data_IF_597739501231
#
_entry.id   IF_597739501231
#
_cell.length_a   1.000
_cell.length_b   1.000
_cell.length_c   1.000
_cell.angle_alpha   90.00
_cell.angle_beta   90.00
_cell.angle_gamma   90.00
#
_symmetry.space_group_name_H-M   'P 1'
#
loop_
_entity.id
_entity.type
_entity.pdbx_description
1 polymer ?
#
# COMPACT_ATOMS: atom_id res chain seq x y z
N UNK A 1 6.75 19.06 24.60
CA UNK A 1 7.55 19.74 24.22
C UNK A 1 7.47 21.10 25.01
N UNK A 2 9.23 21.36 24.52
CA UNK A 2 9.75 22.53 24.63
C UNK A 2 9.24 23.54 23.75
N UNK A 3 9.39 24.73 24.98
CA UNK A 3 8.38 25.72 24.10
C UNK A 3 9.90 26.08 22.71
N UNK A 4 9.00 26.84 21.99
CA UNK A 4 9.70 27.36 20.82
C UNK A 4 8.85 27.01 19.12
N UNK A 5 10.02 27.36 18.24
CA UNK A 5 9.06 27.11 16.94
C UNK A 5 9.37 25.94 16.02
N UNK A 6 8.76 24.95 15.74
CA UNK A 6 8.70 23.92 14.95
C UNK A 6 8.37 23.82 13.14
N UNK A 7 8.91 23.48 12.65
CA UNK A 7 8.03 22.78 11.22
C UNK A 7 7.67 21.97 11.37
N UNK A 8 6.58 21.77 10.56
CA UNK A 8 5.36 20.50 10.51
C UNK A 8 5.88 19.85 9.29
N UNK A 9 6.11 19.49 8.53
CA UNK A 9 6.46 18.95 7.04
C UNK A 9 4.95 17.45 6.68
N UNK A 10 4.26 17.64 6.64
CA UNK A 10 2.92 16.74 5.86
C UNK A 10 3.11 16.24 4.39
N UNK A 11 3.49 14.92 3.76
CA UNK A 11 3.41 14.44 2.67
C UNK A 11 2.49 13.29 3.18
N UNK A 12 1.70 13.05 1.62
CA UNK A 12 0.59 11.66 1.42
C UNK A 12 1.24 10.70 0.99
N UNK A 13 1.13 9.52 1.36
CA UNK A 13 1.63 8.30 0.64
C UNK A 13 0.65 7.61 -0.02
N UNK A 14 0.70 7.11 -0.90
CA UNK A 14 0.07 6.61 -1.69
C UNK A 14 0.84 5.19 -2.22
N UNK A 15 -0.21 3.72 -2.01
CA UNK A 15 0.25 3.02 -2.35
C UNK A 15 -1.01 1.85 -3.15
N UNK A 16 -0.60 1.44 -4.20
CA UNK A 16 -1.25 0.50 -5.35
C UNK A 16 -0.95 -0.99 -5.10
N UNK A 17 -0.48 -1.91 -4.49
CA UNK A 17 -0.42 -2.71 -4.44
C UNK A 17 -2.10 -3.43 -3.82
N UNK A 18 -2.02 -4.90 -3.93
CA UNK A 18 -3.06 -5.62 -3.61
C UNK A 18 -4.31 -5.29 -2.50
N UNK A 19 -4.00 -4.59 -1.19
CA UNK A 19 -4.04 -3.60 -0.24
C UNK A 19 -3.62 -2.48 -0.63
N UNK A 20 -4.56 -1.22 -1.11
CA UNK A 20 -4.07 -0.12 -1.36
C UNK A 20 -4.14 0.75 -0.05
N UNK A 21 -3.63 1.82 -0.10
CA UNK A 21 -3.17 2.42 1.57
C UNK A 21 -2.88 4.25 0.96
N UNK A 22 -3.79 4.60 1.89
CA UNK A 22 -3.53 5.97 1.54
C UNK A 22 -3.29 7.04 3.19
N UNK A 23 -1.79 7.20 3.27
CA UNK A 23 -1.56 7.65 4.57
C UNK A 23 -1.02 9.15 4.39
N UNK A 24 -1.45 9.96 5.65
CA UNK A 24 -0.23 11.37 5.75
C UNK A 24 0.72 11.09 6.90
N UNK A 25 1.78 11.23 6.15
CA UNK A 25 2.90 11.36 6.95
C UNK A 25 3.32 12.46 7.48
N UNK A 26 3.34 12.60 8.89
CA UNK A 26 4.39 13.77 9.55
C UNK A 26 6.00 14.07 9.96
N UNK A 27 6.18 14.59 9.57
CA UNK A 27 7.58 14.87 10.66
C UNK A 27 7.78 16.49 11.34
N UNK A 28 7.98 16.47 12.46
CA UNK A 28 8.33 17.71 13.07
C UNK A 28 9.56 18.11 13.58
N UNK A 29 9.91 19.06 13.43
CA UNK A 29 11.34 19.49 13.49
C UNK A 29 11.43 20.74 14.33
N UNK A 30 12.16 21.34 14.72
CA UNK A 30 12.50 22.51 15.70
C UNK A 30 13.19 23.37 15.00
N UNK A 31 13.24 24.43 14.80
CA UNK A 31 13.78 24.96 14.04
C UNK A 31 15.11 26.12 14.32
N UNK A 32 15.24 26.04 15.60
CA UNK A 32 16.64 26.14 16.34
C UNK A 32 17.76 24.47 16.56
N UNK A 33 17.41 23.93 16.91
CA UNK A 33 17.66 23.04 17.81
C UNK A 33 18.09 21.61 16.87
N UNK A 34 16.82 21.79 15.52
CA UNK A 34 17.00 20.74 14.20
C UNK A 34 16.89 19.31 15.09
N UNK A 35 16.20 19.44 16.10
CA UNK A 35 15.86 17.86 16.97
C UNK A 35 14.46 17.35 16.55
N UNK A 36 13.90 16.54 15.84
CA UNK A 36 12.65 15.81 15.97
C UNK A 36 11.52 16.12 16.99
N UNK A 37 10.59 16.25 16.45
CA UNK A 37 9.37 16.46 17.97
C UNK A 37 8.52 15.26 17.48
N UNK A 38 7.95 14.48 18.66
CA UNK A 38 6.96 13.64 19.07
C UNK A 38 5.40 14.70 18.62
N UNK A 39 4.34 14.01 17.80
CA UNK A 39 2.99 14.57 18.44
C UNK A 39 2.48 16.09 17.46
N UNK A 40 2.94 16.90 17.26
CA UNK A 40 2.24 17.96 16.66
C UNK A 40 1.88 17.81 15.47
N UNK A 41 2.67 17.22 14.33
CA UNK A 41 1.89 16.65 13.09
C UNK A 41 0.59 15.99 13.61
N UNK A 42 0.21 14.85 14.26
CA UNK A 42 -0.91 14.49 14.74
C UNK A 42 -2.30 15.61 15.21
N UNK A 43 -1.89 16.49 16.32
CA UNK A 43 -2.14 17.14 16.92
C UNK A 43 -2.52 18.47 15.68
N UNK A 44 -1.96 18.74 14.97
CA UNK A 44 -2.12 19.76 13.64
C UNK A 44 -3.37 18.68 12.93
N UNK A 45 -3.00 17.51 12.53
CA UNK A 45 -4.08 16.71 11.78
C UNK A 45 -5.52 16.69 12.58
N UNK A 46 -5.57 16.50 14.11
CA UNK A 46 -6.63 16.64 14.42
C UNK A 46 -7.12 18.25 14.37
N UNK A 47 -6.07 19.15 14.74
CA UNK A 47 -6.86 20.52 14.66
C UNK A 47 -7.34 20.94 13.18
N UNK A 48 -6.86 20.33 12.04
CA UNK A 48 -7.50 20.88 10.63
C UNK A 48 -8.92 19.80 10.68
N UNK A 49 -9.52 18.40 10.99
CA UNK A 49 -10.25 17.91 10.92
C UNK A 49 -11.28 18.45 12.06
N UNK A 50 -11.02 19.19 13.17
CA UNK A 50 -11.79 19.90 14.16
C UNK A 50 -12.26 20.99 13.54
N UNK A 51 -11.47 21.25 11.96
CA UNK A 51 -12.01 22.99 12.00
C UNK A 51 -11.79 24.27 13.15
N UNK A 52 -10.65 23.56 13.60
CA UNK A 52 -10.22 24.67 14.49
C UNK A 52 -8.48 25.42 14.34
N UNK A 53 -8.24 25.37 13.28
CA UNK A 53 -7.10 26.15 12.97
C UNK A 53 -7.65 27.50 12.81
N UNK A 54 -6.42 28.24 13.32
CA UNK A 54 -6.12 29.61 13.48
C UNK A 54 -5.01 30.09 12.64
N UNK A 55 -5.30 31.17 11.51
CA UNK A 55 -3.81 31.27 10.90
C UNK A 55 -3.33 32.40 12.11
N UNK A 56 -1.84 32.06 12.15
CA UNK A 56 -0.96 33.38 13.26
C UNK A 56 -0.15 33.91 12.64
N UNK A 57 0.05 35.28 12.90
CA UNK A 57 1.14 35.52 11.96
C UNK A 57 2.65 35.34 12.27
N UNK A 58 3.23 35.42 11.41
CA UNK A 58 5.04 34.75 11.62
C UNK A 58 5.92 35.63 10.67
N UNK A 59 7.18 35.92 11.95
CA UNK A 59 7.59 37.22 11.56
C UNK A 59 8.82 37.12 10.60
N UNK A 60 8.72 35.48 9.89
CA UNK A 60 9.64 35.38 9.04
C UNK A 60 10.99 35.68 9.34
N UNK A 61 11.67 35.79 10.27
CA UNK A 61 13.23 36.31 10.51
C UNK A 61 13.89 35.25 10.83
N UNK A 62 13.02 33.44 11.20
CA UNK A 62 13.83 32.16 11.48
C UNK A 62 13.53 31.32 10.12
N UNK A 63 15.26 31.15 9.78
CA UNK A 63 15.58 30.38 8.55
C UNK A 63 14.67 28.72 8.52
N UNK A 64 14.25 28.33 7.86
CA UNK A 64 13.16 27.21 7.73
C UNK A 64 13.94 26.16 7.18
N UNK A 65 15.27 26.90 6.13
CA UNK A 65 16.02 25.58 5.14
C UNK A 65 16.64 24.33 6.31
N UNK A 66 17.22 24.78 6.99
CA UNK A 66 17.94 23.63 7.66
C UNK A 66 16.80 22.31 8.34
N UNK A 67 15.33 23.37 8.42
CA UNK A 67 15.23 22.26 9.39
C UNK A 67 13.57 21.30 8.03
N UNK A 68 13.84 22.18 7.36
CA UNK A 68 12.91 21.86 5.84
C UNK A 68 13.83 20.57 5.24
N UNK A 69 15.07 20.74 5.38
CA UNK A 69 16.24 19.50 4.46
C UNK A 69 16.47 18.48 5.80
N UNK A 70 16.74 18.45 6.80
CA UNK A 70 16.19 17.52 8.30
C UNK A 70 14.86 16.81 7.85
N UNK A 71 13.67 17.59 7.56
CA UNK A 71 12.46 17.28 8.09
C UNK A 71 12.29 16.07 6.44
N UNK A 72 12.82 16.29 5.00
CA UNK A 72 12.64 15.90 3.93
C UNK A 72 13.97 14.54 3.76
N UNK A 73 14.89 14.85 4.65
CA UNK A 73 15.36 13.51 5.02
C UNK A 73 14.69 12.14 5.79
N UNK A 74 13.78 12.85 6.49
CA UNK A 74 13.29 11.70 7.42
C UNK A 74 12.12 11.35 6.91
N UNK A 75 11.78 11.81 5.78
CA UNK A 75 10.49 11.54 5.02
C UNK A 75 10.81 10.78 4.03
N UNK A 76 11.92 10.93 3.13
CA UNK A 76 12.63 10.01 2.42
C UNK A 76 13.39 8.88 3.23
N UNK A 77 13.92 8.62 4.10
CA UNK A 77 14.23 7.85 4.85
C UNK A 77 12.89 6.78 5.48
N UNK A 78 11.90 6.97 5.51
CA UNK A 78 10.68 7.09 5.78
C UNK A 78 10.11 5.93 4.59
N UNK A 79 9.82 6.98 3.53
CA UNK A 79 9.52 6.59 2.40
C UNK A 79 10.40 4.88 1.83
N UNK A 80 11.56 4.86 2.08
CA UNK A 80 13.01 3.74 1.95
C UNK A 80 12.22 2.31 2.43
N UNK A 81 12.15 2.52 3.64
CA UNK A 81 11.61 2.06 4.90
C UNK A 81 10.35 1.21 4.12
N UNK A 82 9.27 2.21 4.33
CA UNK A 82 7.96 1.56 4.05
C UNK A 82 7.84 0.78 2.80
N UNK A 83 8.78 1.41 1.66
CA UNK A 83 8.25 0.68 0.30
C UNK A 83 8.82 -0.32 0.58
N UNK A 84 10.10 -1.17 1.41
CA UNK A 84 10.70 -2.70 1.28
C UNK A 84 9.86 -3.38 1.93
N UNK A 85 9.24 -2.65 3.19
CA UNK A 85 8.12 -3.44 3.61
C UNK A 85 6.69 -3.81 3.07
N UNK A 86 6.40 -2.87 2.48
CA UNK A 86 4.90 -2.94 1.47
C UNK A 86 5.29 -4.04 0.52
N UNK A 87 6.20 -4.24 -0.25
CA UNK A 87 6.80 -4.91 -1.51
C UNK A 87 6.73 -6.19 -1.05
N UNK A 88 7.45 -6.26 0.25
CA UNK A 88 7.45 -7.95 0.80
C UNK A 88 6.07 -8.51 1.26
N UNK A 89 5.22 -7.22 1.99
CA UNK A 89 3.82 -7.86 2.27
C UNK A 89 3.29 -8.20 0.87
N UNK A 90 3.27 -7.33 0.21
CA UNK A 90 2.67 -7.46 -1.22
C UNK A 90 2.89 -8.74 -1.95
N UNK A 91 4.06 -8.83 -1.91
CA UNK A 91 4.89 -10.39 -2.58
C UNK A 91 4.26 -11.65 -1.93
N UNK A 92 4.04 -11.33 -0.41
CA UNK A 92 3.83 -12.40 0.35
C UNK A 92 2.16 -13.06 0.06
N UNK A 93 1.40 -11.82 -0.18
CA UNK A 93 -0.03 -11.72 -0.43
C UNK A 93 -0.04 -12.33 -1.70
N UNK A 94 0.44 -11.87 -2.84
CA UNK A 94 0.61 -12.92 -4.24
C UNK A 94 1.08 -14.55 -4.19
N UNK A 95 1.70 -14.15 -3.22
CA UNK A 95 2.46 -15.74 -3.58
C UNK A 95 1.40 -16.85 -2.95
N UNK A 96 1.02 -16.60 -2.14
CA UNK A 96 -0.30 -17.05 -1.12
C UNK A 96 -1.33 -17.32 -1.98
N UNK A 97 -1.65 -16.12 -2.81
CA UNK A 97 -3.07 -16.18 -3.75
C UNK A 97 -3.02 -16.93 -4.65
N UNK A 98 -1.60 -17.27 -5.24
CA UNK A 98 -1.17 -17.87 -6.51
C UNK A 98 -1.10 -19.14 -5.99
N UNK A 99 -0.34 -19.97 -5.07
CA UNK A 99 -0.52 -21.17 -4.68
C UNK A 99 -1.94 -21.56 -3.87
N UNK A 100 -2.94 -20.40 -3.39
CA UNK A 100 -4.49 -21.13 -3.37
C UNK A 100 -5.52 -21.19 -4.62
N UNK A 101 -5.03 -20.52 -5.76
CA UNK A 101 -5.36 -20.34 -7.03
C UNK A 101 -4.90 -22.01 -7.57
N UNK A 102 -3.63 -21.95 -7.82
CA UNK A 102 -3.38 -23.48 -8.04
C UNK A 102 -3.92 -24.78 -7.82
N UNK A 103 -4.17 -24.23 -6.40
CA UNK A 103 -4.48 -25.48 -5.36
C UNK A 103 -6.19 -25.51 -6.06
N UNK A 104 -6.85 -24.90 -6.02
CA UNK A 104 -8.11 -24.80 -6.55
C UNK A 104 -8.25 -25.18 -7.99
N UNK A 105 -7.48 -24.88 -8.76
CA UNK A 105 -7.67 -25.28 -10.19
C UNK A 105 -6.78 -26.79 -10.61
N UNK A 106 -6.35 -27.60 -9.08
CA UNK A 106 -5.85 -28.49 -9.91
C UNK A 106 -6.75 -29.79 -9.15
N UNK A 107 -7.35 -29.24 -8.19
CA UNK A 107 -8.37 -30.44 -7.08
C UNK A 107 -9.72 -30.36 -8.78
N UNK A 108 -10.14 -29.18 -9.24
CA UNK A 108 -10.90 -29.29 -10.11
C UNK A 108 -10.53 -29.90 -11.92
N UNK A 109 -9.44 -29.75 -11.94
CA UNK A 109 -8.81 -30.72 -13.41
C UNK A 109 -9.24 -32.13 -12.95
N UNK A 110 -8.89 -32.20 -11.39
CA UNK A 110 -8.54 -34.05 -10.90
C UNK A 110 -10.04 -34.18 -10.75
N UNK A 111 -11.25 -33.87 -10.57
CA UNK A 111 -12.43 -34.07 -10.26
C UNK A 111 -12.56 -34.51 -11.76
N UNK A 112 -12.40 -33.54 -13.11
CA UNK A 112 -13.06 -33.97 -13.94
C UNK A 112 -12.11 -34.30 -14.77
N UNK A 113 -10.91 -35.16 -14.80
CA UNK A 113 -10.35 -36.05 -15.18
C UNK A 113 -10.85 -37.50 -14.88
N UNK A 114 -10.85 -37.24 -13.73
CA UNK A 114 -11.87 -38.69 -12.84
C UNK A 114 -13.28 -38.82 -13.51
N UNK A 115 -13.85 -37.44 -14.01
CA UNK A 115 -15.32 -38.05 -14.18
C UNK A 115 -15.18 -38.39 -15.75
N UNK A 116 -14.02 -37.98 -16.29
CA UNK A 116 -14.16 -38.66 -17.94
C UNK A 116 -13.93 -39.99 -17.90
N UNK A 117 -12.65 -40.37 -17.37
CA UNK A 117 -11.82 -41.59 -16.63
C UNK A 117 -13.21 -42.37 -16.81
N UNK A 118 -13.68 -42.03 -15.79
CA UNK A 118 -14.84 -42.98 -15.31
C UNK A 118 -16.02 -43.20 -16.58
N UNK A 119 -16.57 -41.96 -17.59
CA UNK A 119 -17.36 -42.34 -18.31
C UNK A 119 -16.98 -42.85 -18.80
N UNK A 120 -15.97 -42.65 -19.78
CA UNK A 120 -15.33 -43.81 -20.93
C UNK A 120 -15.24 -44.93 -20.58
N UNK A 121 -14.60 -45.37 -19.38
CA UNK A 121 -14.87 -46.69 -18.86
C UNK A 121 -16.69 -47.47 -18.76
N UNK A 122 -17.53 -46.68 -18.22
CA UNK A 122 -18.55 -47.41 -18.44
C UNK A 122 -19.45 -47.12 -20.08
N UNK A 123 -18.64 -46.85 -20.64
CA UNK A 123 -19.17 -46.94 -22.24
C UNK A 123 -19.94 -45.34 -22.72
N UNK A 124 -20.09 -44.68 -22.07
CA UNK A 124 -20.90 -43.37 -21.50
C UNK A 124 -20.18 -42.27 -22.67
N UNK A 125 -19.40 -42.99 -23.94
CA UNK A 125 -18.61 -41.71 -24.34
C UNK A 125 -19.48 -40.27 -24.95
N UNK A 126 -20.66 -40.35 -25.06
CA UNK A 126 -21.23 -39.17 -25.49
C UNK A 126 -21.47 -38.17 -24.92
N UNK A 127 -21.22 -38.78 -23.16
CA UNK A 127 -21.00 -37.42 -22.52
C UNK A 127 -20.06 -36.50 -21.90
N UNK A 128 -18.71 -37.55 -22.40
CA UNK A 128 -17.18 -37.30 -22.78
C UNK A 128 -17.09 -35.82 -22.98
N UNK A 129 -17.25 -34.78 -24.88
CA UNK A 129 -17.03 -33.99 -24.38
C UNK A 129 -17.80 -32.78 -23.92
N UNK A 130 -18.23 -32.76 -23.22
CA UNK A 130 -19.14 -31.75 -22.32
C UNK A 130 -18.17 -31.77 -20.96
N UNK A 131 -17.31 -32.65 -20.58
CA UNK A 131 -16.45 -32.43 -19.60
C UNK A 131 -15.12 -32.53 -20.26
N UNK A 132 -14.69 -32.44 -20.93
CA UNK A 132 -13.68 -31.95 -21.83
C UNK A 132 -13.96 -30.24 -22.10
N UNK A 133 -15.15 -30.17 -22.59
CA UNK A 133 -15.30 -28.56 -22.57
C UNK A 133 -15.42 -28.35 -21.06
N UNK A 134 -15.77 -28.32 -20.12
CA UNK A 134 -15.80 -27.84 -18.92
C UNK A 134 -14.08 -27.65 -18.52
N UNK A 135 -13.25 -28.61 -18.87
CA UNK A 135 -12.14 -28.59 -18.46
C UNK A 135 -11.57 -27.20 -18.63
N UNK A 136 -11.56 -27.29 -20.41
CA UNK A 136 -10.99 -26.00 -21.25
C UNK A 136 -11.39 -25.11 -20.24
N UNK A 137 -12.52 -24.57 -20.25
CA UNK A 137 -13.23 -23.69 -19.28
C UNK A 137 -12.13 -23.15 -17.88
N UNK A 138 -12.54 -24.17 -17.26
CA UNK A 138 -11.27 -23.70 -16.24
C UNK A 138 -10.04 -23.57 -16.11
N UNK A 139 -9.61 -24.01 -17.42
CA UNK A 139 -8.22 -23.69 -17.72
C UNK A 139 -7.92 -22.25 -17.91
N UNK A 140 -8.91 -21.77 -18.64
CA UNK A 140 -9.22 -20.63 -19.39
C UNK A 140 -9.68 -19.71 -18.43
N UNK A 141 -9.90 -20.21 -17.31
CA UNK A 141 -10.39 -18.91 -15.82
C UNK A 141 -9.11 -18.94 -15.14
N UNK A 142 -8.13 -20.18 -15.02
CA UNK A 142 -7.03 -20.11 -14.40
C UNK A 142 -5.74 -19.33 -15.09
N UNK A 143 -5.59 -19.05 -16.19
CA UNK A 143 -5.03 -18.48 -17.04
C UNK A 143 -5.30 -17.23 -16.65
N UNK A 144 -6.67 -16.54 -16.65
CA UNK A 144 -7.13 -15.13 -16.24
C UNK A 144 -6.32 -15.24 -14.91
N UNK A 145 -7.25 -15.36 -13.96
CA UNK A 145 -7.08 -15.19 -12.33
C UNK A 145 -5.19 -15.24 -12.34
N UNK A 146 -4.39 -16.24 -13.65
CA UNK A 146 -2.55 -15.81 -13.09
C UNK A 146 -2.41 -14.53 -13.33
N UNK A 147 -3.36 -14.02 -14.71
CA UNK A 147 -3.04 -12.76 -15.27
C UNK A 147 -3.33 -11.64 -14.54
N UNK A 148 -4.55 -11.97 -13.51
CA UNK A 148 -4.89 -10.88 -12.92
C UNK A 148 -3.96 -10.37 -11.78
N UNK A 149 -3.05 -11.60 -10.88
CA UNK A 149 -2.77 -11.35 -9.89
C UNK A 149 -1.25 -11.00 -11.04
N UNK A 150 -0.02 -11.46 -11.67
CA UNK A 150 0.36 -10.83 -12.64
C UNK A 150 0.17 -9.39 -12.76
N UNK A 151 -0.38 -9.11 -13.00
CA UNK A 151 -0.84 -7.40 -13.11
C UNK A 151 -1.08 -6.48 -11.84
N UNK A 152 -1.20 -7.25 -11.16
CA UNK A 152 -1.05 -6.45 -9.68
C UNK A 152 0.52 -6.81 -8.81
N UNK A 153 1.22 -7.30 -9.34
CA UNK A 153 2.59 -7.65 -9.04
C UNK A 153 3.34 -6.27 -8.67
N UNK A 154 3.45 -5.26 -9.96
CA UNK A 154 3.51 -3.70 -10.18
C UNK A 154 3.29 -3.02 -9.46
N UNK A 155 3.08 -2.96 -7.88
CA UNK A 155 2.79 -2.63 -6.84
C UNK A 155 4.07 -1.14 -6.54
N UNK A 156 3.24 0.11 -6.64
CA UNK A 156 4.37 1.24 -6.54
C UNK A 156 4.02 2.30 -5.15
N UNK A 157 5.05 2.26 -4.35
CA UNK A 157 4.48 3.55 -3.11
C UNK A 157 5.20 4.76 -3.68
N UNK A 158 3.51 5.88 -3.97
CA UNK A 158 4.38 7.32 -4.54
C UNK A 158 4.31 7.90 -3.31
N UNK A 159 4.94 9.31 -3.15
CA UNK A 159 4.77 10.28 -2.34
C UNK A 159 4.44 12.00 -2.41
N UNK A 160 3.71 12.56 -2.31
CA UNK A 160 3.61 13.74 -2.73
C UNK A 160 3.45 14.76 -1.40
N UNK A 161 4.39 15.85 -1.47
CA UNK A 161 4.04 16.71 -0.59
C UNK A 161 2.83 17.78 -0.36
N UNK A 162 2.24 17.34 1.13
CA UNK A 162 0.98 18.35 1.09
C UNK A 162 0.88 19.06 1.37
N UNK A 163 1.73 19.70 2.85
CA UNK A 163 1.81 20.74 3.67
C UNK A 163 3.12 21.11 4.09
N UNK A 164 3.86 22.51 3.90
CA UNK A 164 4.70 22.98 5.22
C UNK A 164 3.97 23.76 6.35
N UNK A 165 3.96 23.63 7.50
CA UNK A 165 3.55 24.32 8.32
C UNK A 165 4.90 24.62 9.62
N UNK A 166 4.46 26.02 10.06
CA UNK A 166 4.94 26.48 11.16
C UNK A 166 4.33 26.65 12.55
N UNK A 167 4.91 26.16 13.76
CA UNK A 167 4.06 26.23 14.36
C UNK A 167 4.94 26.82 15.77
N UNK A 168 4.16 27.99 16.24
CA UNK A 168 5.11 27.82 17.74
C UNK A 168 3.91 27.41 18.70
N UNK A 169 4.95 27.35 20.11
CA UNK A 169 5.16 25.95 20.82
C UNK A 169 4.84 27.25 22.42
N UNK A 170 4.08 27.53 22.87
CA UNK A 170 4.32 28.46 24.39
C UNK A 170 5.00 27.67 25.52
#
# INVERSE_FOLDING_TARGET
MAPGTYLVHLRVANWNGVRPLHEVWTVTVHTRTLQVAPDLGDRLMAAVAAGNLQAAWFDGAIDLRPALSVSNDLLLQRQIRSRNALAAENEAFLASRRLSVEQVHQRRTQALESRIATLRARGRERMVPLFEAQQQREDNRYAGLLQDIMARSTAMLSTEDLAVCVREVQ
#
